data_IF_937470652948
#
_entry.id   IF_937470652948
#
_cell.length_a   1.000
_cell.length_b   1.000
_cell.length_c   1.000
_cell.angle_alpha   90.00
_cell.angle_beta   90.00
_cell.angle_gamma   90.00
#
_symmetry.space_group_name_H-M   'P 1'
#
loop_
_entity.id
_entity.type
_entity.pdbx_description
1 polymer ?
#
# COMPACT_ATOMS: atom_id res chain seq x y z
N UNK A 1 -37.17 1.34 -24.47
CA UNK A 1 -36.92 1.21 -22.88
C UNK A 1 -35.38 1.58 -23.52
N UNK A 2 -35.12 2.61 -22.13
CA UNK A 2 -34.32 3.19 -21.58
C UNK A 2 -33.32 2.18 -20.65
N UNK A 3 -32.34 1.92 -21.63
CA UNK A 3 -31.21 1.56 -21.01
C UNK A 3 -30.48 1.90 -20.01
N UNK A 4 -30.83 2.60 -18.30
CA UNK A 4 -29.90 2.76 -17.63
C UNK A 4 -28.64 2.25 -17.42
N UNK A 5 -27.24 3.03 -18.41
CA UNK A 5 -26.15 2.58 -18.59
C UNK A 5 -25.84 3.06 -17.01
N UNK A 6 -26.01 2.33 -15.58
CA UNK A 6 -24.95 2.80 -14.38
C UNK A 6 -23.77 2.17 -14.36
N UNK A 7 -22.62 3.28 -15.13
CA UNK A 7 -21.48 3.26 -15.30
C UNK A 7 -21.05 3.50 -14.04
N UNK A 8 -20.72 3.14 -12.89
CA UNK A 8 -19.75 3.57 -11.87
C UNK A 8 -18.27 3.35 -12.07
N UNK A 9 -17.42 4.75 -12.32
CA UNK A 9 -15.98 4.51 -12.70
C UNK A 9 -15.52 3.80 -11.82
N UNK A 10 -15.21 2.73 -11.34
CA UNK A 10 -14.56 1.99 -9.85
C UNK A 10 -13.21 2.13 -10.68
N UNK A 11 -12.57 2.76 -10.58
CA UNK A 11 -11.08 2.82 -10.42
C UNK A 11 -10.39 2.47 -9.72
N UNK A 12 -10.63 0.96 -9.66
CA UNK A 12 -9.33 -0.06 -8.64
C UNK A 12 -7.84 0.41 -9.30
N UNK A 13 -7.61 1.46 -9.17
CA UNK A 13 -6.27 1.66 -9.56
C UNK A 13 -5.41 0.56 -8.28
N UNK A 14 -5.13 -0.43 -8.61
CA UNK A 14 -4.33 -1.16 -7.62
C UNK A 14 -2.70 -0.43 -8.13
N UNK A 15 -2.23 0.93 -8.05
CA UNK A 15 -1.27 0.95 -7.37
C UNK A 15 -0.47 1.48 -6.45
N UNK A 16 1.11 0.79 -6.71
CA UNK A 16 1.83 0.67 -5.34
C UNK A 16 1.97 1.83 -4.46
N UNK A 17 0.60 1.57 -3.59
CA UNK A 17 -0.51 3.13 -2.93
C UNK A 17 0.84 2.93 -1.33
N UNK A 18 1.30 4.46 -1.65
CA UNK A 18 1.92 4.40 -0.54
C UNK A 18 0.95 4.69 1.18
N UNK A 19 2.15 4.16 2.31
CA UNK A 19 1.88 4.81 3.45
C UNK A 19 1.68 6.25 3.49
N UNK A 20 0.98 6.75 3.54
CA UNK A 20 0.66 8.46 3.62
C UNK A 20 1.50 8.95 5.06
N UNK A 21 1.61 9.87 5.11
CA UNK A 21 2.31 10.40 6.30
C UNK A 21 0.99 10.46 7.47
N UNK A 22 0.00 10.55 6.77
CA UNK A 22 -1.55 10.22 7.90
C UNK A 22 -1.56 8.63 8.43
N UNK A 23 -0.70 7.80 7.62
CA UNK A 23 -0.93 5.98 8.47
C UNK A 23 0.03 6.39 9.31
N UNK A 24 1.09 7.20 9.29
CA UNK A 24 2.51 6.67 9.93
C UNK A 24 1.86 7.58 11.62
N UNK A 25 0.98 8.72 11.37
CA UNK A 25 0.34 9.55 12.00
C UNK A 25 -0.67 8.72 13.01
N UNK A 26 -0.64 7.82 12.54
CA UNK A 26 -1.90 6.97 13.39
C UNK A 26 -1.32 6.00 13.69
N UNK A 27 -0.33 5.27 13.78
CA UNK A 27 0.91 4.82 14.70
C UNK A 27 1.63 5.52 15.47
N UNK A 28 1.83 6.43 15.70
CA UNK A 28 2.86 7.20 16.49
C UNK A 28 1.84 8.32 17.45
N UNK A 29 0.10 7.72 17.05
CA UNK A 29 -0.49 8.52 18.30
C UNK A 29 -0.74 8.22 19.55
N UNK A 30 -0.32 7.45 19.94
CA UNK A 30 -0.78 6.57 21.24
C UNK A 30 0.46 6.90 22.16
N UNK A 31 1.08 8.08 22.00
CA UNK A 31 1.94 8.11 22.74
C UNK A 31 2.25 9.33 23.80
N UNK A 32 2.45 9.23 25.34
CA UNK A 32 2.63 10.77 25.68
C UNK A 32 4.47 11.26 26.18
N UNK A 33 5.20 10.59 25.74
CA UNK A 33 6.67 10.52 25.24
C UNK A 33 7.35 10.11 24.01
N UNK A 34 8.52 10.77 24.05
CA UNK A 34 8.88 10.43 22.49
C UNK A 34 9.40 8.99 22.60
N UNK A 35 9.70 8.67 21.77
CA UNK A 35 9.55 7.30 21.18
C UNK A 35 10.46 7.20 19.92
N UNK A 36 11.55 5.69 19.80
CA UNK A 36 12.60 5.30 18.94
C UNK A 36 11.34 4.40 18.39
N UNK A 37 11.36 4.42 17.35
CA UNK A 37 10.64 3.43 16.04
C UNK A 37 12.06 2.99 14.71
N UNK A 38 12.54 1.54 15.55
CA UNK A 38 13.02 1.14 14.50
C UNK A 38 12.97 0.38 13.72
N UNK A 39 12.51 0.83 11.96
CA UNK A 39 12.10 0.02 10.58
C UNK A 39 13.00 -1.09 10.17
N UNK A 40 12.45 -2.51 10.79
CA UNK A 40 13.39 -3.69 9.63
C UNK A 40 13.02 -4.36 8.55
N UNK A 41 13.34 -3.83 7.41
CA UNK A 41 13.15 -3.53 5.68
C UNK A 41 13.52 -2.92 5.12
N UNK A 42 13.95 -2.69 4.16
CA UNK A 42 14.02 -0.93 3.14
C UNK A 42 13.36 -0.16 2.34
N UNK A 43 11.56 -0.06 2.42
CA UNK A 43 11.38 0.29 0.99
C UNK A 43 11.48 1.94 1.27
N UNK A 44 12.01 2.43 -0.49
CA UNK A 44 12.07 3.61 -0.36
C UNK A 44 10.66 4.58 -0.71
N UNK A 45 9.82 3.85 -0.13
CA UNK A 45 8.46 4.60 -0.41
C UNK A 45 7.75 5.17 1.05
N UNK A 46 8.50 4.49 1.72
CA UNK A 46 8.48 5.30 3.04
C UNK A 46 9.41 6.62 3.36
N UNK A 47 8.77 8.09 3.36
CA UNK A 47 9.69 8.64 2.74
C UNK A 47 10.60 9.18 3.00
N UNK A 48 12.11 8.78 2.52
CA UNK A 48 13.40 9.12 2.80
C UNK A 48 13.31 10.61 3.62
N UNK A 49 12.36 11.13 3.32
CA UNK A 49 12.64 12.63 3.92
C UNK A 49 11.98 12.50 5.10
N UNK A 50 11.86 11.58 6.34
CA UNK A 50 11.58 11.28 7.73
C UNK A 50 12.61 10.31 8.75
N UNK A 51 13.63 10.06 7.80
CA UNK A 51 15.29 9.35 8.55
C UNK A 51 15.20 10.09 9.48
N UNK A 52 15.87 9.81 10.53
CA UNK A 52 16.43 11.25 11.59
C UNK A 52 15.43 12.43 11.97
N UNK A 53 14.52 12.61 11.26
CA UNK A 53 13.26 13.71 11.63
C UNK A 53 12.35 13.39 12.74
N UNK A 54 13.10 14.14 13.74
CA UNK A 54 11.81 14.74 15.03
C UNK A 54 10.58 15.19 14.52
N UNK A 55 9.42 13.78 14.33
CA UNK A 55 8.13 14.46 13.65
C UNK A 55 7.75 15.22 15.01
N UNK A 56 7.50 16.40 14.75
CA UNK A 56 6.50 17.13 16.03
C UNK A 56 4.63 16.93 15.80
N UNK A 57 4.96 15.60 15.97
CA UNK A 57 3.14 14.89 15.84
C UNK A 57 2.40 15.70 16.57
N UNK A 58 1.16 15.97 16.25
CA UNK A 58 0.18 16.72 17.39
C UNK A 58 0.42 16.73 18.72
N UNK A 59 0.53 17.36 20.01
CA UNK A 59 1.13 17.71 20.78
C UNK A 59 2.41 17.35 21.44
N UNK A 60 3.66 17.95 20.72
CA UNK A 60 4.88 17.99 21.31
C UNK A 60 5.93 16.68 20.96
N UNK A 61 5.50 15.63 20.83
CA UNK A 61 6.08 14.46 21.01
C UNK A 61 6.81 14.20 19.89
N UNK A 62 8.17 14.23 20.24
CA UNK A 62 9.53 13.84 19.20
C UNK A 62 9.40 12.28 19.05
N UNK A 63 9.48 11.69 17.90
CA UNK A 63 9.33 10.42 16.73
C UNK A 63 10.83 10.06 16.42
N UNK A 64 12.11 9.02 16.62
CA UNK A 64 13.28 9.43 16.28
C UNK A 64 12.90 7.68 15.18
N UNK A 65 13.19 8.40 13.90
CA UNK A 65 13.09 7.11 13.23
C UNK A 65 14.65 6.43 12.66
N UNK A 66 14.82 4.90 12.63
CA UNK A 66 16.08 4.68 12.45
C UNK A 66 15.70 3.28 11.74
N UNK A 67 16.71 3.41 10.79
CA UNK A 67 16.78 1.76 9.69
C UNK A 67 18.12 1.02 10.20
N UNK A 68 18.81 1.23 11.68
CA UNK A 68 19.77 0.54 11.85
C UNK A 68 19.42 -0.63 12.97
N UNK A 69 18.45 -1.61 11.56
CA UNK A 69 18.44 -2.80 12.56
C UNK A 69 19.21 -3.87 12.95
N UNK A 70 20.47 -4.26 12.15
CA UNK A 70 21.42 -4.91 12.43
C UNK A 70 21.82 -4.16 13.87
N UNK A 71 22.23 -3.26 14.47
CA UNK A 71 22.57 -2.81 15.60
C UNK A 71 21.68 -2.94 17.11
N UNK A 72 22.47 -3.87 17.79
CA UNK A 72 21.75 -4.56 18.92
C UNK A 72 21.20 -3.45 20.18
N UNK A 73 21.88 -2.57 19.94
CA UNK A 73 22.29 -1.12 21.09
C UNK A 73 20.80 -0.06 20.38
N UNK A 74 20.74 -0.32 19.34
CA UNK A 74 19.33 0.64 18.68
C UNK A 74 18.41 0.08 19.02
N UNK A 75 18.72 -1.53 18.50
CA UNK A 75 17.10 -2.30 19.12
C UNK A 75 16.67 -2.53 20.21
N UNK A 76 17.93 -2.61 21.39
CA UNK A 76 17.05 -2.86 22.75
C UNK A 76 16.56 -1.58 22.86
N UNK A 77 17.30 -0.62 22.99
CA UNK A 77 16.38 0.64 23.48
C UNK A 77 15.05 0.94 22.13
N UNK A 78 14.68 0.53 21.59
CA UNK A 78 13.30 1.25 20.40
C UNK A 78 11.97 0.56 21.46
N UNK A 79 11.21 1.90 21.49
CA UNK A 79 9.92 1.26 22.01
C UNK A 79 9.08 0.86 20.54
N UNK A 80 9.58 0.85 19.54
CA UNK A 80 8.78 -0.06 18.38
C UNK A 80 9.46 -0.31 17.43
N UNK A 81 9.22 -1.91 16.87
CA UNK A 81 9.92 -2.58 16.00
C UNK A 81 9.00 -2.54 15.14
N UNK A 82 9.33 -2.39 13.90
CA UNK A 82 8.48 -2.17 12.84
C UNK A 82 8.69 -2.92 11.04
N UNK A 83 8.28 -4.55 11.16
CA UNK A 83 9.15 -5.11 10.38
C UNK A 83 8.10 -5.41 8.73
N UNK A 84 8.70 -4.66 7.72
CA UNK A 84 8.07 -3.62 6.85
C UNK A 84 8.47 -4.14 5.39
N UNK A 85 7.43 -5.05 4.64
CA UNK A 85 8.23 -5.69 3.63
C UNK A 85 8.97 -5.38 2.32
N UNK A 86 10.18 -5.71 2.77
CA UNK A 86 10.51 -5.33 1.41
C UNK A 86 10.90 -6.41 0.09
N UNK A 87 10.82 -6.02 -1.30
CA UNK A 87 10.82 -7.00 -2.26
C UNK A 87 12.31 -6.91 -2.82
N UNK A 88 13.19 -6.46 -1.84
CA UNK A 88 14.82 -6.74 -2.27
C UNK A 88 15.36 -7.54 -1.12
N UNK A 89 14.53 -7.00 0.10
CA UNK A 89 15.36 -7.83 1.76
C UNK A 89 14.64 -9.17 2.09
N UNK A 90 15.12 -10.29 2.36
CA UNK A 90 14.65 -11.56 3.37
C UNK A 90 15.38 -11.29 4.48
N UNK A 91 14.55 -11.17 5.68
CA UNK A 91 14.97 -11.30 6.93
C UNK A 91 15.48 -12.26 7.55
N UNK A 92 16.82 -12.54 7.41
CA UNK A 92 17.53 -13.96 7.37
C UNK A 92 16.95 -14.31 8.58
N UNK A 93 17.46 -16.15 9.03
CA UNK A 93 17.07 -16.60 10.24
C UNK A 93 17.90 -16.24 11.11
N UNK A 94 19.28 -15.93 10.93
CA UNK A 94 20.29 -15.41 11.92
C UNK A 94 19.58 -14.07 12.82
N UNK A 95 19.75 -13.05 11.59
CA UNK A 95 18.54 -11.81 12.07
C UNK A 95 17.79 -11.99 12.78
N UNK A 96 16.68 -12.41 12.79
CA UNK A 96 15.69 -12.89 13.22
C UNK A 96 15.99 -13.42 14.91
N UNK A 97 17.01 -14.27 15.30
CA UNK A 97 17.33 -14.82 16.04
C UNK A 97 17.82 -14.00 17.06
N UNK A 98 18.34 -12.40 16.44
CA UNK A 98 19.38 -11.72 16.97
C UNK A 98 18.12 -10.85 17.49
N UNK A 99 17.36 -10.42 16.76
CA UNK A 99 16.48 -9.60 16.93
C UNK A 99 15.63 -10.29 18.13
N UNK A 100 14.87 -11.09 18.02
CA UNK A 100 14.22 -11.94 19.16
C UNK A 100 15.15 -12.29 20.21
N UNK A 101 16.30 -12.35 20.10
CA UNK A 101 16.70 -12.28 21.56
C UNK A 101 17.39 -10.89 22.24
N UNK A 102 17.18 -9.56 21.29
CA UNK A 102 17.44 -8.64 21.99
C UNK A 102 15.86 -7.70 22.67
N UNK A 103 14.94 -8.22 21.98
CA UNK A 103 13.29 -8.17 22.13
C UNK A 103 13.38 -7.29 23.83
N UNK A 104 13.17 -6.76 24.21
CA UNK A 104 12.25 -6.03 25.63
C UNK A 104 11.31 -6.03 25.94
N UNK A 105 10.82 -6.22 26.99
CA UNK A 105 9.22 -6.64 27.65
C UNK A 105 8.72 -5.19 26.92
N UNK A 106 9.02 -3.83 27.19
CA UNK A 106 8.41 -2.49 26.79
C UNK A 106 8.39 -2.55 25.31
N UNK A 107 9.26 -3.28 24.65
CA UNK A 107 9.01 -3.00 23.08
C UNK A 107 7.66 -3.57 22.18
N UNK A 108 6.86 -3.26 21.22
CA UNK A 108 6.03 -3.48 20.52
C UNK A 108 6.33 -3.88 19.15
N UNK A 109 6.73 -4.93 18.94
CA UNK A 109 6.78 -5.30 17.37
C UNK A 109 5.77 -5.27 16.44
N UNK A 110 5.92 -4.83 15.53
CA UNK A 110 4.28 -4.66 14.32
C UNK A 110 5.18 -4.97 13.25
N UNK A 111 3.93 -5.90 12.77
CA UNK A 111 3.60 -6.49 11.63
C UNK A 111 3.33 -5.60 10.28
N UNK A 112 3.85 -4.85 9.55
CA UNK A 112 3.46 -4.19 8.68
C UNK A 112 3.39 -4.42 6.98
N UNK A 113 2.46 -4.65 7.01
CA UNK A 113 1.97 -4.83 5.34
C UNK A 113 0.81 -4.19 4.80
N UNK A 114 0.48 -4.10 3.53
CA UNK A 114 -0.31 -3.71 2.64
C UNK A 114 -0.62 -5.35 1.59
N UNK A 115 0.47 -5.59 1.63
CA UNK A 115 0.43 -7.29 0.72
C UNK A 115 -0.21 -8.57 1.12
N UNK A 116 -0.61 -9.40 0.74
CA UNK A 116 -1.26 -10.54 1.40
C UNK A 116 -0.17 -11.29 1.95
N UNK A 117 -0.47 -12.22 2.83
CA UNK A 117 -0.17 -12.75 3.37
C UNK A 117 1.21 -14.01 2.52
N UNK A 118 0.75 -14.28 1.33
CA UNK A 118 0.93 -15.33 0.20
C UNK A 118 2.40 -14.40 0.12
N UNK A 119 2.13 -13.13 -0.83
CA UNK A 119 2.93 -12.33 -0.88
C UNK A 119 4.22 -11.83 0.17
N UNK A 120 3.54 -11.64 1.42
CA UNK A 120 4.47 -11.21 2.53
C UNK A 120 5.22 -11.95 3.27
N UNK A 121 5.50 -13.52 2.56
CA UNK A 121 6.25 -14.53 3.11
C UNK A 121 7.83 -14.37 3.76
N UNK A 122 8.25 -13.37 3.14
CA UNK A 122 9.35 -12.71 3.42
C UNK A 122 9.74 -12.12 4.53
N UNK A 123 8.25 -11.90 5.66
CA UNK A 123 8.28 -11.11 6.53
C UNK A 123 7.57 -12.13 7.88
N UNK A 124 7.91 -13.27 7.56
CA UNK A 124 7.45 -14.72 8.01
C UNK A 124 8.48 -14.94 9.18
N UNK A 125 8.35 -15.10 10.12
CA UNK A 125 9.31 -15.25 11.60
C UNK A 125 9.87 -16.79 11.29
N UNK A 126 10.83 -17.58 11.57
CA UNK A 126 10.97 -19.07 11.57
C UNK A 126 9.72 -19.73 12.27
N UNK A 127 9.62 -20.71 12.07
CA UNK A 127 8.62 -21.66 12.36
C UNK A 127 8.59 -21.77 14.08
N UNK A 128 10.15 -21.54 14.50
CA UNK A 128 10.49 -22.30 15.94
C UNK A 128 10.20 -20.57 16.57
N UNK A 129 9.88 -19.77 15.98
CA UNK A 129 9.09 -18.39 16.86
C UNK A 129 7.65 -18.27 15.85
N UNK A 130 6.57 -18.39 17.47
CA UNK A 130 5.55 -18.20 17.06
C UNK A 130 5.48 -16.86 17.53
N UNK A 131 3.99 -16.46 17.22
CA UNK A 131 3.49 -15.15 17.28
C UNK A 131 4.52 -14.42 18.12
N UNK A 132 5.53 -13.91 17.15
CA UNK A 132 6.24 -12.62 17.62
C UNK A 132 5.71 -11.37 17.66
N UNK A 133 4.67 -10.98 17.10
CA UNK A 133 4.08 -9.88 16.60
C UNK A 133 3.32 -9.36 17.52
N UNK A 134 3.64 -8.16 18.23
CA UNK A 134 2.51 -7.54 19.30
C UNK A 134 1.16 -7.23 18.55
N UNK A 135 1.80 -6.37 17.54
CA UNK A 135 0.29 -5.48 16.54
C UNK A 135 0.99 -5.87 15.50
N UNK A 136 -0.53 -5.45 14.75
CA UNK A 136 -0.45 -5.48 13.19
C UNK A 136 -0.85 -4.12 12.63
N UNK A 137 -0.15 -3.60 11.49
CA UNK A 137 -0.29 -2.84 11.32
C UNK A 137 -0.55 -2.79 9.75
N UNK A 138 -1.83 -3.32 8.58
CA UNK A 138 -1.91 -3.75 7.60
C UNK A 138 -3.31 -3.53 7.15
N UNK A 139 -3.78 -3.85 5.58
CA UNK A 139 -5.20 -3.98 5.31
C UNK A 139 -6.53 -4.32 5.81
N UNK A 140 -5.50 -5.57 6.90
CA UNK A 140 -7.22 -5.87 7.18
C UNK A 140 -7.79 -5.14 8.20
N UNK A 141 -9.13 -5.37 8.30
CA UNK A 141 -10.30 -4.27 9.11
C UNK A 141 -10.47 -4.98 10.73
N UNK A 142 -9.57 -5.88 11.08
CA UNK A 142 -9.15 -6.19 12.37
C UNK A 142 -7.43 -6.09 12.67
N UNK A 143 -7.11 -5.19 11.88
CA UNK A 143 -5.57 -5.04 12.41
C UNK A 143 -5.77 -4.01 13.63
N UNK A 144 -4.66 -4.00 14.68
CA UNK A 144 -4.32 -3.23 15.71
C UNK A 144 -4.44 -1.23 14.90
N UNK A 145 -3.66 -1.54 13.83
CA UNK A 145 -3.61 -0.12 12.61
C UNK A 145 -4.29 -0.47 11.55
N UNK A 146 -5.40 -0.21 11.22
CA UNK A 146 -6.16 -0.51 9.87
C UNK A 146 -5.56 0.46 8.68
N UNK A 147 -4.92 0.28 7.77
CA UNK A 147 -4.52 1.06 6.28
C UNK A 147 -4.75 0.31 4.99
N UNK A 148 -6.35 -0.17 4.60
CA UNK A 148 -6.27 -0.36 3.70
C UNK A 148 -6.13 0.36 2.38
N UNK A 149 -5.82 -0.14 1.08
CA UNK A 149 -5.43 0.37 0.59
C UNK A 149 -6.39 1.83 -0.51
N UNK A 150 -7.86 1.91 0.16
CA UNK A 150 -8.91 3.13 0.05
C UNK A 150 -9.79 2.75 0.91
N UNK A 151 -10.39 3.78 1.15
CA UNK A 151 -12.16 3.90 2.16
C UNK A 151 -12.82 4.74 1.41
N UNK A 152 -14.33 4.44 1.69
CA UNK A 152 -15.22 5.28 1.21
C UNK A 152 -15.56 6.21 2.20
N UNK A 153 -15.60 7.64 1.55
CA UNK A 153 -15.41 8.95 2.44
C UNK A 153 -16.94 9.50 2.32
N UNK A 154 -18.11 9.86 3.08
CA UNK A 154 -19.00 10.39 2.51
C UNK A 154 -18.57 11.81 1.26
N UNK A 155 -19.41 11.66 0.63
CA UNK A 155 -18.80 13.04 -0.32
C UNK A 155 -19.73 14.14 0.29
N UNK A 156 -18.64 15.39 0.28
CA UNK A 156 -18.96 16.67 0.63
C UNK A 156 -20.17 17.47 -0.36
N UNK A 157 -21.24 17.25 -0.54
CA UNK A 157 -22.18 17.41 -1.24
C UNK A 157 -21.89 19.05 -1.94
N UNK A 158 -21.57 19.38 -1.41
CA UNK A 158 -21.18 20.94 -1.26
C UNK A 158 -20.44 21.39 -2.63
N UNK A 159 -19.49 20.18 -2.72
CA UNK A 159 -17.97 19.58 -3.63
C UNK A 159 -18.43 19.33 -5.14
N UNK A 160 -19.68 18.84 -5.37
CA UNK A 160 -20.51 18.17 -6.53
C UNK A 160 -20.83 19.42 -7.52
N UNK A 161 -20.35 19.27 -8.80
CA UNK A 161 -20.73 20.64 -9.76
C UNK A 161 -22.35 20.41 -9.50
N UNK A 162 -22.87 21.73 -9.38
CA UNK A 162 -24.18 21.76 -9.44
C UNK A 162 -24.67 21.95 -10.77
N UNK A 163 -25.40 20.64 -10.88
CA UNK A 163 -25.49 20.20 -12.46
C UNK A 163 -25.11 18.78 -12.82
N UNK A 164 -26.07 18.27 -12.87
CA UNK A 164 -25.85 16.88 -13.87
C UNK A 164 -24.62 16.65 -14.68
N UNK A 165 -23.64 16.81 -14.24
CA UNK A 165 -22.88 16.53 -14.98
C UNK A 165 -22.58 15.16 -16.34
N UNK A 166 -23.01 14.79 -17.53
CA UNK A 166 -22.85 13.59 -18.23
C UNK A 166 -21.59 13.14 -18.24
N UNK A 167 -20.98 12.56 -16.79
CA UNK A 167 -19.06 12.01 -17.17
C UNK A 167 -19.26 10.96 -17.84
N UNK A 168 -20.05 10.74 -19.20
CA UNK A 168 -20.18 9.39 -19.93
C UNK A 168 -20.29 10.10 -21.21
N UNK A 169 -20.35 11.36 -21.26
CA UNK A 169 -20.49 12.10 -22.31
C UNK A 169 -19.36 12.13 -23.93
N UNK A 170 -17.86 12.07 -23.67
CA UNK A 170 -16.92 11.73 -24.00
C UNK A 170 -15.88 10.39 -24.16
N UNK A 171 -16.82 9.15 -23.32
CA UNK A 171 -16.63 8.03 -22.95
C UNK A 171 -17.08 7.46 -24.11
N UNK A 172 -16.00 6.93 -25.11
CA UNK A 172 -16.76 5.98 -26.30
C UNK A 172 -16.54 4.51 -26.02
N UNK A 173 -15.19 4.19 -24.97
CA UNK A 173 -14.83 2.77 -24.71
C UNK A 173 -15.47 2.14 -23.91
N UNK A 174 -15.47 1.09 -23.72
CA UNK A 174 -16.82 0.55 -22.70
C UNK A 174 -16.31 -0.29 -21.36
N UNK A 175 -14.97 -0.30 -21.69
CA UNK A 175 -14.31 -1.33 -20.19
C UNK A 175 -12.36 -0.57 -20.89
N UNK A 176 -12.04 -0.13 -19.46
CA UNK A 176 -10.17 -0.07 -19.67
C UNK A 176 -10.50 -1.16 -18.33
N UNK A 177 -8.28 -2.02 -18.52
CA UNK A 177 -7.97 -2.48 -18.15
C UNK A 177 -6.43 -2.28 -17.80
N UNK A 178 -5.76 -1.40 -16.64
CA UNK A 178 -4.65 -1.21 -16.59
C UNK A 178 -4.05 -2.36 -15.59
N UNK A 179 -2.72 -2.34 -15.83
CA UNK A 179 -2.26 -3.85 -15.24
C UNK A 179 -0.87 -3.54 -15.45
N UNK A 180 0.33 -3.19 -14.38
CA UNK A 180 1.31 -3.98 -14.68
C UNK A 180 2.09 -4.78 -13.94
N UNK A 181 1.74 -5.76 -13.18
CA UNK A 181 1.43 -6.76 -12.71
C UNK A 181 0.77 -7.95 -13.18
N UNK A 182 1.34 -8.89 -13.61
CA UNK A 182 0.58 -10.05 -14.82
C UNK A 182 0.46 -11.11 -14.40
N UNK A 183 1.11 -12.17 -13.90
CA UNK A 183 1.73 -13.02 -13.42
C UNK A 183 0.95 -12.88 -11.63
N UNK A 184 0.42 -13.54 -11.47
CA UNK A 184 0.09 -13.58 -9.77
C UNK A 184 -0.15 -14.55 -9.23
N UNK A 185 0.58 -14.71 -7.88
CA UNK A 185 0.55 -16.11 -7.30
C UNK A 185 -0.77 -16.77 -7.18
N UNK A 186 -1.87 -16.45 -7.41
CA UNK A 186 -3.09 -16.98 -6.54
C UNK A 186 -4.33 -16.50 -7.20
N UNK A 187 -4.58 -15.40 -8.10
CA UNK A 187 -5.24 -15.03 -9.19
C UNK A 187 -4.98 -15.16 -10.53
N UNK A 188 -5.65 -15.45 -11.79
CA UNK A 188 -5.79 -15.49 -12.75
C UNK A 188 -6.32 -14.56 -13.60
N UNK A 189 -6.09 -13.31 -12.73
CA UNK A 189 -6.73 -11.87 -13.30
C UNK A 189 -6.03 -11.58 -14.84
N UNK A 190 -5.22 -11.87 -15.45
CA UNK A 190 -4.83 -11.26 -16.80
C UNK A 190 -6.04 -12.50 -17.26
N UNK A 191 -5.99 -13.75 -17.37
CA UNK A 191 -6.28 -14.66 -18.19
C UNK A 191 -8.04 -14.53 -18.41
N UNK A 192 -8.65 -13.92 -16.46
CA UNK A 192 -9.68 -13.46 -16.92
C UNK A 192 -10.19 -12.29 -17.78
N UNK A 193 -9.47 -11.60 -17.76
CA UNK A 193 -9.38 -10.12 -19.14
C UNK A 193 -9.39 -10.46 -20.27
N UNK A 194 -8.38 -11.52 -20.85
CA UNK A 194 -8.18 -12.13 -21.88
C UNK A 194 -9.23 -12.82 -22.47
N UNK A 195 -10.12 -13.57 -21.56
CA UNK A 195 -11.42 -14.26 -21.58
C UNK A 195 -12.35 -13.53 -21.71
N UNK A 196 -12.79 -12.86 -21.23
CA UNK A 196 -13.84 -11.18 -21.29
C UNK A 196 -13.60 -10.68 -22.38
N UNK A 197 -12.46 -10.13 -23.39
CA UNK A 197 -11.76 -9.31 -24.31
C UNK A 197 -12.42 -9.85 -25.04
N UNK A 198 -12.85 -11.36 -25.57
CA UNK A 198 -13.46 -12.47 -26.69
C UNK A 198 -14.85 -12.10 -26.76
N UNK A 199 -15.38 -11.32 -25.74
CA UNK A 199 -17.22 -11.40 -25.67
C UNK A 199 -17.64 -9.12 -25.66
N UNK A 200 -16.68 -9.10 -25.05
CA UNK A 200 -17.01 -7.49 -24.95
C UNK A 200 -15.38 -6.55 -25.62
N UNK A 201 -15.51 -5.87 -25.83
CA UNK A 201 -14.15 -4.72 -25.98
C UNK A 201 -13.67 -4.10 -24.41
N UNK A 202 -12.41 -4.31 -24.78
CA UNK A 202 -11.73 -4.48 -23.04
C UNK A 202 -10.16 -3.37 -24.01
N UNK A 203 -10.05 -2.39 -23.52
CA UNK A 203 -8.88 -1.77 -23.43
C UNK A 203 -7.46 -2.15 -22.52
N UNK A 204 -6.91 -2.75 -23.13
CA UNK A 204 -6.05 -3.28 -21.71
C UNK A 204 -4.43 -2.23 -22.12
N UNK A 205 -4.14 -1.67 -21.10
CA UNK A 205 -3.09 -0.56 -20.81
C UNK A 205 -1.97 -1.25 -19.84
N UNK A 206 -0.91 -0.90 -20.02
CA UNK A 206 0.02 -1.12 -18.97
C UNK A 206 1.26 -2.50 -19.47
N UNK A 207 2.35 -2.81 -18.53
CA UNK A 207 3.11 -3.80 -18.99
C UNK A 207 2.19 -5.01 -19.51
N UNK A 208 0.82 -5.26 -18.84
CA UNK A 208 0.41 -6.20 -19.13
C UNK A 208 -0.58 -6.69 -20.27
N UNK A 209 -0.25 -5.19 -20.92
CA UNK A 209 -1.97 -4.93 -22.14
C UNK A 209 -1.25 -5.02 -23.34
N UNK A 210 -1.69 -4.54 -24.04
CA UNK A 210 -0.87 -4.06 -25.89
C UNK A 210 -0.83 -2.38 -25.68
N UNK A 211 -1.72 -1.80 -24.98
CA UNK A 211 -1.91 -0.15 -25.01
C UNK A 211 -0.42 0.25 -23.56
N UNK A 212 -0.33 1.54 -23.85
CA UNK A 212 0.55 2.16 -23.26
C UNK A 212 0.45 3.22 -22.30
N UNK A 213 0.50 3.18 -21.12
CA UNK A 213 -0.06 4.11 -19.70
C UNK A 213 1.86 3.84 -18.91
N UNK A 214 2.14 4.77 -19.41
CA UNK A 214 3.74 5.50 -18.77
C UNK A 214 3.56 5.33 -17.31
N UNK A 215 4.27 4.79 -16.23
CA UNK A 215 4.74 4.66 -15.18
C UNK A 215 5.41 6.11 -14.40
N UNK A 216 4.26 6.73 -13.80
CA UNK A 216 4.67 7.84 -12.69
C UNK A 216 3.86 9.50 -13.15
N UNK A 217 3.36 8.80 -14.43
CA UNK A 217 2.49 10.44 -14.60
C UNK A 217 0.85 9.81 -14.98
N UNK A 218 0.02 10.12 -14.38
CA UNK A 218 -1.24 9.53 -14.25
C UNK A 218 -2.21 10.10 -15.17
N UNK A 219 -1.23 11.71 -15.26
CA UNK A 219 -2.39 12.53 -16.41
C UNK A 219 -2.04 12.46 -17.85
N UNK A 220 -0.82 11.87 -17.87
CA UNK A 220 -0.66 11.75 -19.48
C UNK A 220 -0.99 9.81 -19.73
N UNK A 221 -1.57 9.23 -18.87
CA UNK A 221 -2.57 7.70 -19.18
C UNK A 221 -3.47 8.26 -19.44
N UNK A 222 -4.16 9.05 -18.53
CA UNK A 222 -5.44 9.91 -18.60
C UNK A 222 -5.65 10.14 -19.92
N UNK A 223 -4.89 11.40 -20.86
CA UNK A 223 -4.69 11.76 -22.21
C UNK A 223 -4.77 11.03 -23.15
N UNK A 224 -3.94 9.70 -22.73
CA UNK A 224 -3.92 8.43 -23.91
C UNK A 224 -5.40 7.71 -23.78
N UNK A 225 -5.96 7.80 -22.57
CA UNK A 225 -7.23 6.64 -22.53
C UNK A 225 -8.38 7.60 -23.38
N UNK A 226 -8.49 8.94 -22.87
CA UNK A 226 -9.66 9.31 -23.74
C UNK A 226 -9.42 10.16 -25.11
N UNK A 227 -8.05 9.89 -25.44
CA UNK A 227 -7.73 10.57 -26.87
C UNK A 227 -7.07 9.09 -27.91
N UNK A 228 -7.46 7.74 -27.07
CA UNK A 228 -7.60 7.12 -28.27
C UNK A 228 -8.60 6.44 -29.14
N UNK A 229 -8.66 7.10 -30.38
CA UNK A 229 -9.57 7.25 -31.60
C UNK A 229 -8.52 5.79 -31.99
N UNK A 230 -9.55 4.51 -31.98
CA UNK A 230 -9.15 3.45 -32.85
C UNK A 230 -8.90 3.82 -33.84
N UNK A 231 -7.16 3.19 -34.51
CA UNK A 231 -7.15 3.00 -36.02
C UNK A 231 -7.82 1.31 -36.13
#
# INVERSE_FOLDING_TARGET
MRHLKFIIPIFVLVGIFFYNRSDLRSLLRFTTYPQLSVFVGFRQHWDTAQIGTICDCDRGISVEISTRYEDPQVISKADFVIFVLDSRIRISIELWKELYRNKTLRQKWIYATRESPTTAIRLAPPYSLKSVFDWSFTYHSRATFSTPYGRYVPANLHMLPVGMANYADSKNKLISWTSSHCGTLVWKRKEFVLELSKYIGVDMYGACGNLTCPRGTYKQCEVIMINTNSL
#
